data_IF_489123148953
#
_entry.id   IF_489123148953
#
_cell.length_a   1.000
_cell.length_b   1.000
_cell.length_c   1.000
_cell.angle_alpha   90.00
_cell.angle_beta   90.00
_cell.angle_gamma   90.00
#
_symmetry.space_group_name_H-M   'P 1'
#
loop_
_entity.id
_entity.type
_entity.pdbx_description
1 polymer ?
#
# COMPACT_ATOMS: atom_id res chain seq x y z
N UNK A 1 -2.12 -21.52 3.72
CA UNK A 1 -2.48 -21.80 5.10
C UNK A 1 -1.54 -21.64 6.33
N UNK A 2 -0.31 -22.02 6.10
CA UNK A 2 0.89 -20.95 6.71
C UNK A 2 1.10 -19.77 6.91
N UNK A 3 1.01 -19.03 5.88
CA UNK A 3 1.11 -17.88 6.17
C UNK A 3 0.53 -17.05 7.17
N UNK A 4 -0.52 -17.22 7.46
CA UNK A 4 -2.17 -16.83 7.95
C UNK A 4 -1.99 -17.53 8.95
N UNK A 5 -1.76 -18.43 9.55
CA UNK A 5 -1.45 -18.95 11.15
C UNK A 5 -0.11 -18.45 11.49
N UNK A 6 1.05 -17.71 10.62
CA UNK A 6 1.69 -16.87 11.79
C UNK A 6 1.66 -16.08 11.77
N UNK A 7 0.81 -15.33 11.02
CA UNK A 7 -0.22 -13.69 11.19
C UNK A 7 -0.92 -13.85 12.36
N UNK A 8 -1.44 -15.09 12.82
CA UNK A 8 -2.51 -14.81 13.93
C UNK A 8 -1.87 -15.28 15.36
N UNK A 9 -0.63 -16.13 14.86
CA UNK A 9 0.69 -16.17 15.78
C UNK A 9 0.91 -14.91 16.30
N UNK A 10 1.48 -14.19 15.52
CA UNK A 10 2.70 -12.92 15.58
C UNK A 10 1.07 -11.72 16.08
N UNK A 11 -0.11 -11.85 15.87
CA UNK A 11 -1.08 -11.25 16.68
C UNK A 11 -1.49 -11.61 17.98
N UNK A 12 -1.53 -12.28 18.01
CA UNK A 12 -2.08 -13.40 19.41
C UNK A 12 -0.97 -12.96 20.08
N UNK A 13 0.48 -12.94 19.83
CA UNK A 13 1.93 -12.92 21.02
C UNK A 13 2.06 -11.50 21.45
N UNK A 14 2.17 -9.99 20.19
CA UNK A 14 2.57 -9.30 20.14
C UNK A 14 1.24 -8.32 20.58
N UNK A 15 -0.09 -8.68 20.32
CA UNK A 15 -0.98 -7.39 20.20
C UNK A 15 -1.27 -6.54 19.94
N UNK A 16 -0.67 -5.87 18.81
CA UNK A 16 -0.43 -4.81 18.57
C UNK A 16 -1.30 -3.92 17.79
N UNK A 17 -1.14 -2.81 18.26
CA UNK A 17 -2.56 -2.03 17.75
C UNK A 17 -2.77 -1.99 16.10
N UNK A 18 -1.32 -2.02 15.52
CA UNK A 18 -1.23 -2.17 13.88
C UNK A 18 -0.30 -3.15 13.80
N UNK A 19 -0.20 -3.72 12.38
CA UNK A 19 0.89 -4.21 11.78
C UNK A 19 1.17 -3.72 10.44
N UNK A 20 2.58 -3.23 10.03
CA UNK A 20 2.63 -2.96 8.95
C UNK A 20 3.60 -3.99 8.21
N UNK A 21 3.17 -4.31 7.12
CA UNK A 21 3.94 -4.90 5.61
C UNK A 21 4.51 -4.34 4.60
N UNK A 22 5.86 -4.72 4.32
CA UNK A 22 6.45 -4.32 3.05
C UNK A 22 5.91 -5.49 2.15
N UNK A 23 5.37 -4.86 0.96
CA UNK A 23 5.68 -6.12 -0.04
C UNK A 23 5.63 -5.78 -1.33
N UNK A 24 6.14 -6.76 -2.26
CA UNK A 24 6.66 -6.34 -3.78
C UNK A 24 5.92 -5.61 -4.09
N UNK A 25 6.45 -4.75 -5.39
CA UNK A 25 5.43 -4.49 -6.53
C UNK A 25 4.29 -5.43 -7.14
N UNK A 26 3.08 -4.29 -7.00
CA UNK A 26 1.98 -5.24 -7.06
C UNK A 26 1.87 -5.96 -8.66
N UNK A 27 2.70 -5.21 -9.54
CA UNK A 27 2.09 -4.93 -11.17
C UNK A 27 3.22 -6.26 -11.44
N UNK A 28 4.18 -6.83 -9.99
CA UNK A 28 5.30 -7.54 -10.45
C UNK A 28 5.35 -9.08 -10.34
N UNK A 29 4.27 -9.32 -9.03
CA UNK A 29 4.23 -10.48 -8.14
C UNK A 29 3.37 -10.84 -8.46
N UNK A 30 2.79 -12.46 -8.44
CA UNK A 30 1.87 -12.90 -7.60
C UNK A 30 1.20 -13.10 -6.17
N UNK A 31 2.91 -13.21 -5.76
CA UNK A 31 3.00 -13.23 -4.12
C UNK A 31 2.11 -11.89 -3.26
N UNK A 32 2.45 -10.72 -4.18
CA UNK A 32 1.30 -9.96 -3.30
C UNK A 32 -0.28 -9.77 -3.17
N UNK A 33 -0.82 -10.24 -4.26
CA UNK A 33 -2.05 -10.44 -4.37
C UNK A 33 -2.46 -12.23 -3.53
N UNK A 34 -1.58 -12.74 -3.16
CA UNK A 34 -1.90 -13.85 -1.74
C UNK A 34 -2.02 -13.08 -0.40
N UNK A 35 -0.98 -12.26 -0.84
CA UNK A 35 -1.02 -11.43 0.74
C UNK A 35 -1.80 -10.64 0.81
N UNK A 36 -2.46 -9.71 0.25
CA UNK A 36 -3.03 -8.81 0.23
C UNK A 36 -4.47 -9.26 0.44
N UNK A 37 -5.27 -10.62 0.58
CA UNK A 37 -5.91 -11.32 1.06
C UNK A 37 -5.76 -11.65 2.62
N UNK A 38 -4.99 -10.95 3.39
CA UNK A 38 -4.83 -11.33 4.65
C UNK A 38 -4.06 -9.89 5.92
N UNK A 39 -4.78 -9.07 4.70
CA UNK A 39 -4.65 -7.59 5.38
C UNK A 39 -5.92 -6.87 5.29
N UNK A 40 -5.82 -6.08 6.25
CA UNK A 40 -7.47 -5.07 6.36
C UNK A 40 -7.55 -3.91 5.19
N UNK A 41 -6.50 -3.38 4.83
CA UNK A 41 -6.04 -2.85 3.71
C UNK A 41 -4.83 -2.04 2.95
N UNK A 42 -4.30 -1.38 2.46
CA UNK A 42 -2.88 -1.17 1.71
C UNK A 42 -3.20 0.56 1.40
N UNK A 43 -1.99 0.81 2.11
CA UNK A 43 -1.76 2.16 1.26
C UNK A 43 -0.33 1.94 -0.13
N UNK A 44 -0.97 2.40 -1.19
CA UNK A 44 -0.12 2.92 -2.89
C UNK A 44 1.00 3.73 -2.74
N UNK A 45 1.98 3.21 -2.75
CA UNK A 45 3.54 4.58 -3.12
C UNK A 45 3.67 4.25 -4.55
N UNK A 46 3.39 5.59 -5.11
CA UNK A 46 3.74 6.27 -6.16
C UNK A 46 5.07 6.85 -6.10
N UNK A 47 5.74 6.55 -7.37
CA UNK A 47 7.20 7.65 -7.27
C UNK A 47 6.88 8.51 -7.98
N UNK A 48 7.09 9.93 -7.68
CA UNK A 48 6.96 11.40 -8.96
C UNK A 48 7.94 10.72 -9.48
N UNK A 49 8.07 11.78 -11.08
CA UNK A 49 8.47 11.51 -12.34
C UNK A 49 8.62 10.02 -12.68
N UNK A 50 8.57 8.70 -12.26
CA UNK A 50 8.62 7.46 -12.32
C UNK A 50 7.06 6.50 -12.64
N UNK A 51 6.29 6.84 -11.64
CA UNK A 51 5.32 6.08 -11.73
C UNK A 51 3.93 7.09 -12.59
N UNK A 52 3.40 6.65 -13.77
CA UNK A 52 2.28 7.05 -14.11
C UNK A 52 1.15 6.78 -13.76
N UNK A 53 0.14 7.45 -14.09
CA UNK A 53 -1.39 7.64 -13.44
C UNK A 53 -1.89 6.43 -13.23
N UNK A 54 -1.64 6.08 -15.39
CA UNK A 54 -2.16 4.79 -15.67
C UNK A 54 -1.93 3.38 -14.55
N UNK A 55 -0.55 3.55 -14.42
CA UNK A 55 0.02 2.32 -13.51
C UNK A 55 -0.51 2.63 -12.28
N UNK A 56 -0.46 3.67 -11.94
CA UNK A 56 -1.62 3.90 -10.21
C UNK A 56 -2.98 3.16 -10.67
N UNK A 57 -3.85 3.57 -11.12
CA UNK A 57 -5.05 3.22 -11.42
C UNK A 57 -5.13 1.61 -11.64
N UNK A 58 -4.10 1.26 -12.65
CA UNK A 58 -4.18 -0.20 -12.75
C UNK A 58 -3.99 -0.95 -11.07
N UNK A 59 -2.71 -0.42 -10.42
CA UNK A 59 -2.50 -1.02 -9.02
C UNK A 59 -3.90 -0.73 -8.03
N UNK A 60 -4.62 0.31 -8.03
CA UNK A 60 -5.99 0.40 -7.68
C UNK A 60 -6.66 -0.39 -7.67
N UNK A 61 -6.89 -0.95 -9.09
CA UNK A 61 -7.76 -1.69 -9.57
C UNK A 61 -7.73 -3.40 -9.06
N UNK A 62 -6.35 -3.37 -9.50
CA UNK A 62 -5.78 -4.93 -8.54
C UNK A 62 -6.11 -5.30 -7.00
N UNK A 63 -5.75 -4.24 -6.20
CA UNK A 63 -5.90 -4.21 -5.16
C UNK A 63 -7.00 -3.90 -4.68
N UNK A 64 -8.03 -3.57 -5.13
CA UNK A 64 -9.20 -3.46 -4.34
C UNK A 64 -10.32 -4.75 -5.10
N UNK A 65 -9.38 -5.63 -5.67
CA UNK A 65 -9.74 -7.02 -5.59
C UNK A 65 -9.71 -7.86 -4.42
N UNK A 66 -8.92 -7.61 -3.39
CA UNK A 66 -8.51 -8.37 -2.69
C UNK A 66 -8.81 -7.68 -1.44
N UNK A 67 -8.37 -5.93 -1.12
CA UNK A 67 -8.51 -5.57 -0.15
C UNK A 67 -8.76 -4.07 -0.12
N UNK A 68 -9.34 -3.22 0.82
CA UNK A 68 -9.36 -1.78 0.41
C UNK A 68 -8.29 -0.94 0.29
N UNK A 69 -8.25 -0.11 -0.15
CA UNK A 69 -7.20 0.80 -0.71
C UNK A 69 -7.56 1.97 0.17
N UNK A 70 -6.29 2.13 1.77
CA UNK A 70 -6.60 3.49 2.58
C UNK A 70 -5.89 4.40 2.09
N UNK A 71 -5.12 4.48 1.02
CA UNK A 71 -4.82 5.80 0.07
C UNK A 71 -3.39 5.83 -0.54
N UNK A 72 -3.09 6.50 -1.45
CA UNK A 72 -1.85 6.28 -2.14
C UNK A 72 -1.00 8.04 -1.91
N UNK A 73 0.44 7.30 -1.21
CA UNK A 73 1.44 8.55 -0.84
C UNK A 73 2.04 8.59 -2.06
N UNK A 74 2.15 9.89 -2.81
CA UNK A 74 3.35 10.13 -3.89
C UNK A 74 4.24 10.54 -2.87
N UNK A 75 5.15 10.07 -2.91
CA UNK A 75 6.62 10.25 -2.82
C UNK A 75 7.96 10.43 -3.68
N UNK A 76 8.95 10.70 -3.09
CA UNK A 76 9.74 11.30 -4.36
C UNK A 76 9.58 12.56 -5.21
N UNK A 77 8.74 13.64 -4.39
CA UNK A 77 8.51 14.78 -4.74
C UNK A 77 9.65 15.71 -4.75
N UNK A 78 10.24 16.60 -5.50
CA UNK A 78 11.12 17.00 -5.70
C UNK A 78 11.04 18.87 -5.24
N UNK A 79 9.70 18.46 -5.64
CA UNK A 79 9.07 20.31 -4.83
C UNK A 79 7.83 20.08 -4.26
N UNK A 80 8.45 20.34 -2.91
CA UNK A 80 7.41 20.66 -2.21
C UNK A 80 7.69 22.11 -2.21
N UNK A 81 6.90 23.04 -2.75
CA UNK A 81 6.95 24.56 -2.55
C UNK A 81 6.55 24.43 -0.78
N UNK A 82 7.46 25.38 -0.06
CA UNK A 82 7.32 25.42 1.02
C UNK A 82 6.43 26.74 0.97
N UNK A 83 5.25 26.77 0.93
CA UNK A 83 4.13 27.66 1.11
C UNK A 83 2.71 27.24 1.48
N UNK A 84 2.12 26.96 2.42
CA UNK A 84 1.02 27.21 2.75
C UNK A 84 0.60 28.73 2.49
N UNK A 85 -0.55 29.11 1.68
CA UNK A 85 -1.21 30.49 1.98
C UNK A 85 -2.76 30.48 0.57
N UNK A 86 -3.54 30.85 0.86
CA UNK A 86 -4.41 31.13 -0.10
C UNK A 86 -4.32 32.40 -0.19
N UNK A 87 -4.81 32.87 -1.56
CA UNK A 87 -4.99 34.39 -1.86
C UNK A 87 -6.05 34.65 -2.76
N UNK A 88 -6.99 35.26 -1.71
CA UNK A 88 -8.14 35.85 -2.35
C UNK A 88 -7.35 37.17 -3.61
#
# INVERSE_FOLDING_TARGET
>A
VRTAEILDEIQAVFRPDMMLFDLPPVLVSDETRAFLKLIDATIVVAGAESSTVSQIDEVEREVAQYTNVAGIVLNKCRFIEDGYGYSY
#
